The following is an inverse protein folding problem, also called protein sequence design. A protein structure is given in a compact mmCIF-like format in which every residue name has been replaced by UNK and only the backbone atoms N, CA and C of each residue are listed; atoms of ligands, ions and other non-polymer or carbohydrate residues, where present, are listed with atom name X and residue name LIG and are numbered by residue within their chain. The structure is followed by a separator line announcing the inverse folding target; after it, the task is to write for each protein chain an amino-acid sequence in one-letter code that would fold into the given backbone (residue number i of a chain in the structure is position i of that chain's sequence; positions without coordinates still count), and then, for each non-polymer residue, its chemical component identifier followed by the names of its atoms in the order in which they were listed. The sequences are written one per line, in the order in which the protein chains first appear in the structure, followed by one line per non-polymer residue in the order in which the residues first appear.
data_IF_006086202874
#
_entry.id   IF_006086202874
#
_cell.length_a   1.000
_cell.length_b   1.000
_cell.length_c   1.000
_cell.angle_alpha   90.00
_cell.angle_beta   90.00
_cell.angle_gamma   90.00
#
_symmetry.space_group_name_H-M   'P 1'
#
loop_
_entity.id
_entity.type
_entity.pdbx_description
1 polymer ?
#
# COMPACT_ATOMS: atom_id res chain seq x y z
N UNK A 1 30.22 0.00 5.87
CA UNK A 1 29.05 1.04 6.51
C UNK A 1 27.67 0.40 6.48
N UNK A 2 27.62 0.51 8.14
CA UNK A 2 26.28 -0.03 8.51
C UNK A 2 25.11 0.85 7.58
N UNK A 3 24.05 0.16 6.86
CA UNK A 3 22.87 1.63 6.92
C UNK A 3 21.48 0.54 7.50
N UNK A 4 20.46 1.50 7.62
CA UNK A 4 19.10 1.46 7.93
C UNK A 4 18.21 1.89 7.06
N UNK A 5 16.94 1.48 6.70
CA UNK A 5 15.84 1.84 6.02
C UNK A 5 14.48 1.64 6.76
N UNK A 6 13.68 2.74 6.80
CA UNK A 6 12.48 2.47 6.98
C UNK A 6 11.26 3.09 5.87
N UNK A 7 10.64 2.49 5.46
CA UNK A 7 9.42 2.62 4.65
C UNK A 7 8.76 2.86 5.46
N UNK A 8 8.12 4.26 5.53
CA UNK A 8 6.89 4.64 5.97
C UNK A 8 5.87 4.85 5.03
N UNK A 9 4.61 5.05 5.56
CA UNK A 9 2.79 5.43 4.58
C UNK A 9 2.29 6.31 5.73
N UNK A 10 1.14 6.81 4.89
CA UNK A 10 0.53 7.94 5.87
C UNK A 10 0.61 8.90 6.34
N UNK A 11 1.99 9.37 6.42
CA UNK A 11 2.98 10.02 7.12
C UNK A 11 3.29 11.60 6.20
N UNK A 12 3.56 12.71 6.05
CA UNK A 12 4.50 13.21 5.50
C UNK A 12 5.63 13.75 5.80
N UNK A 13 7.03 13.98 4.61
CA UNK A 13 8.60 14.62 5.09
C UNK A 13 8.43 15.47 6.45
N UNK A 14 7.40 16.22 5.91
CA UNK A 14 7.43 17.54 7.11
C UNK A 14 6.79 17.06 8.73
N UNK A 15 5.80 16.02 8.86
CA UNK A 15 5.82 15.31 9.95
C UNK A 15 6.78 14.88 10.77
N UNK A 16 7.34 13.83 9.60
CA UNK A 16 8.77 12.93 9.98
C UNK A 16 9.86 13.93 10.44
N UNK A 17 10.12 15.25 9.80
CA UNK A 17 11.37 16.02 10.41
C UNK A 17 10.69 16.36 11.58
N UNK A 18 9.63 16.62 11.39
CA UNK A 18 9.29 17.37 13.00
C UNK A 18 9.52 16.79 14.10
N UNK A 19 8.58 15.20 14.16
CA UNK A 19 8.51 14.29 14.84
C UNK A 19 10.12 13.77 15.59
N UNK A 20 10.96 13.91 14.19
CA UNK A 20 12.46 13.36 14.50
C UNK A 20 13.58 15.18 14.67
N UNK A 21 13.26 15.66 15.01
CA UNK A 21 13.77 17.21 15.06
C UNK A 21 14.94 17.02 15.36
N UNK A 22 14.92 16.26 17.04
CA UNK A 22 15.64 16.60 18.42
C UNK A 22 16.83 15.19 18.12
N UNK A 23 16.55 14.03 17.10
CA UNK A 23 17.41 13.14 16.73
C UNK A 23 17.95 13.85 15.72
N UNK A 24 17.63 14.77 14.91
CA UNK A 24 18.55 15.72 13.54
C UNK A 24 19.52 16.40 13.71
N UNK A 25 19.18 16.93 15.14
CA UNK A 25 19.95 17.80 15.65
C UNK A 25 21.00 17.80 16.51
N UNK A 26 21.08 16.08 17.01
CA UNK A 26 21.92 15.07 17.86
C UNK A 26 22.24 14.20 17.23
N UNK A 27 22.51 13.98 15.76
CA UNK A 27 22.89 13.11 14.76
C UNK A 27 24.41 13.13 14.42
N UNK A 28 25.12 13.28 15.46
CA UNK A 28 26.49 13.08 15.23
C UNK A 28 27.38 11.85 14.91
N UNK A 29 28.01 11.82 13.48
CA UNK A 29 28.36 10.70 13.05
C UNK A 29 27.82 9.68 12.69
N UNK A 30 26.00 10.23 12.36
CA UNK A 30 25.06 9.32 11.33
C UNK A 30 24.32 9.83 10.38
N UNK A 31 24.45 10.04 9.07
CA UNK A 31 23.31 10.48 8.15
C UNK A 31 21.93 10.39 8.41
N UNK A 32 21.24 10.84 8.36
CA UNK A 32 19.60 10.50 8.28
C UNK A 32 19.53 11.35 6.89
N UNK A 33 18.80 10.69 6.23
CA UNK A 33 18.17 10.94 4.52
C UNK A 33 16.91 10.91 4.19
N UNK A 34 15.74 11.87 4.17
CA UNK A 34 14.63 11.82 4.27
C UNK A 34 14.23 11.59 2.49
N UNK A 35 13.75 11.17 2.26
CA UNK A 35 13.39 11.15 0.75
C UNK A 35 11.70 10.91 1.05
N UNK A 36 10.57 11.76 0.17
CA UNK A 36 9.57 11.24 -0.10
C UNK A 36 9.25 11.29 -1.46
N UNK A 37 8.00 9.84 -2.31
CA UNK A 37 7.82 9.39 -3.42
C UNK A 37 6.55 9.17 -3.33
N UNK A 38 5.69 10.20 -3.29
CA UNK A 38 4.37 10.42 -3.52
C UNK A 38 3.74 10.03 -1.87
N UNK A 39 3.06 8.73 -1.78
CA UNK A 39 2.46 8.43 0.11
C UNK A 39 3.02 8.33 0.41
N UNK A 40 4.66 8.04 0.06
CA UNK A 40 5.67 6.98 0.48
C UNK A 40 7.00 8.14 1.36
N UNK A 41 7.35 7.49 2.59
CA UNK A 41 8.30 8.11 2.95
C UNK A 41 9.49 7.11 3.46
N UNK A 42 10.44 7.19 2.43
CA UNK A 42 11.96 6.70 2.96
C UNK A 42 12.58 7.31 3.87
N UNK A 43 13.09 6.84 5.01
CA UNK A 43 14.28 7.03 6.35
C UNK A 43 15.33 5.89 6.07
N UNK A 44 16.62 6.53 5.41
CA UNK A 44 17.74 5.76 5.43
C UNK A 44 18.55 6.49 6.20
N UNK A 45 19.63 5.61 7.26
CA UNK A 45 20.51 5.96 8.06
C UNK A 45 21.38 5.46 7.89
N UNK A 46 22.46 5.96 7.69
CA UNK A 46 23.77 5.77 7.28
C UNK A 46 25.04 5.94 8.57
N UNK A 47 25.91 5.62 8.65
CA UNK A 47 27.18 6.11 9.36
C UNK A 47 28.18 4.75 9.39
N UNK A 48 29.17 5.60 9.83
CA UNK A 48 30.74 4.50 9.50
C UNK A 48 31.29 4.08 11.12
N UNK A 49 31.41 2.40 10.31
CA UNK A 49 31.17 1.04 11.27
C UNK A 49 31.83 0.79 12.63
N UNK A 50 31.98 2.57 13.23
CA UNK A 50 32.86 2.27 14.72
C UNK A 50 32.14 1.86 15.94
N UNK A 51 30.86 2.46 15.41
CA UNK A 51 29.72 2.84 16.34
C UNK A 51 28.60 2.02 16.28
N UNK A 52 28.13 1.60 17.84
CA UNK A 52 26.66 1.34 17.72
C UNK A 52 25.28 2.50 17.61
N UNK A 53 26.27 3.43 17.11
CA UNK A 53 25.14 4.80 17.03
C UNK A 53 24.02 4.40 15.98
N UNK A 54 24.32 3.69 14.94
CA UNK A 54 23.33 3.77 14.24
C UNK A 54 22.07 2.79 14.37
N UNK A 55 22.71 1.50 15.10
CA UNK A 55 21.27 0.74 16.14
C UNK A 55 20.37 1.62 16.92
N UNK A 56 21.06 2.42 17.64
CA UNK A 56 20.70 3.71 18.81
C UNK A 56 19.86 4.33 18.17
N UNK A 57 19.99 5.04 16.93
CA UNK A 57 19.19 5.91 16.09
C UNK A 57 18.27 4.85 15.55
N UNK A 58 18.34 3.99 14.57
CA UNK A 58 17.64 3.22 14.34
C UNK A 58 16.28 2.78 15.17
N UNK A 59 16.60 2.35 16.50
CA UNK A 59 15.76 1.82 17.64
C UNK A 59 14.71 3.16 18.01
N UNK A 60 15.79 4.48 17.94
CA UNK A 60 14.46 5.65 18.22
C UNK A 60 13.70 5.87 17.30
N UNK A 61 14.42 5.74 16.27
CA UNK A 61 13.40 6.60 15.16
C UNK A 61 12.25 5.47 15.18
N UNK A 62 12.37 3.89 14.80
CA UNK A 62 11.34 2.94 15.52
C UNK A 62 10.36 3.18 16.38
N UNK A 63 10.91 3.14 17.34
CA UNK A 63 10.01 4.07 18.46
C UNK A 63 8.82 5.04 18.19
N UNK A 64 9.45 5.97 17.63
CA UNK A 64 8.64 7.03 16.96
C UNK A 64 7.50 6.97 15.88
N UNK A 65 8.22 6.75 15.18
CA UNK A 65 7.44 6.40 13.85
C UNK A 65 6.63 4.92 13.59
N UNK A 66 6.59 3.67 14.21
CA UNK A 66 6.13 2.14 14.39
C UNK A 66 4.92 2.31 13.51
N UNK A 67 3.79 2.88 13.70
CA UNK A 67 2.68 2.81 13.19
C UNK A 67 2.44 3.45 11.81
N UNK A 68 3.78 3.86 11.61
CA UNK A 68 3.81 4.59 10.04
C UNK A 68 4.26 3.59 9.51
N UNK A 69 5.70 3.06 9.98
CA UNK A 69 6.63 2.31 9.37
C UNK A 69 5.92 0.57 8.64
N UNK A 70 5.89 0.77 7.29
CA UNK A 70 5.71 -0.27 6.68
C UNK A 70 6.87 -1.60 6.64
N UNK A 71 7.61 -1.16 6.35
CA UNK A 71 8.99 -2.12 6.16
C UNK A 71 10.53 -1.26 6.76
N UNK A 72 11.46 -2.71 6.96
CA UNK A 72 12.47 -1.96 7.09
C UNK A 72 13.59 -2.42 6.44
N UNK A 73 12.94 -2.43 5.15
CA UNK A 73 14.20 -3.27 3.87
C UNK A 73 13.04 -2.22 2.84
N UNK A 74 14.35 -1.91 1.59
CA UNK A 74 13.90 -0.99 0.54
C UNK A 74 12.82 -1.47 -0.35
N UNK A 75 12.13 -2.03 0.23
CA UNK A 75 11.10 -2.61 -0.56
C UNK A 75 9.82 -1.90 -1.12
N UNK A 76 8.58 -2.28 -1.97
CA UNK A 76 7.36 -1.43 -1.90
C UNK A 76 6.47 -1.97 -1.55
N UNK A 77 5.43 -1.13 -0.91
CA UNK A 77 4.19 -1.13 -0.65
C UNK A 77 3.60 -3.13 -1.14
N UNK A 78 3.73 -2.78 -1.88
CA UNK A 78 3.28 -3.94 -2.90
C UNK A 78 3.82 -5.70 -2.66
N UNK A 79 4.98 -5.12 -2.36
CA UNK A 79 5.85 -6.44 -2.27
C UNK A 79 5.47 -6.77 -0.45
N UNK A 80 5.58 -5.60 0.18
CA UNK A 80 5.04 -5.69 1.84
C UNK A 80 3.67 -6.61 2.04
N UNK A 81 2.76 -6.03 1.31
CA UNK A 81 1.62 -7.01 1.21
C UNK A 81 1.50 -8.33 0.77
N UNK A 82 2.12 -8.44 -0.06
CA UNK A 82 2.52 -9.50 -0.66
C UNK A 82 3.15 -10.49 0.22
N UNK A 83 4.09 -10.35 0.41
CA UNK A 83 4.68 -10.20 1.74
C UNK A 83 4.27 -11.00 3.11
N UNK A 84 2.84 -9.93 3.21
CA UNK A 84 2.07 -10.51 4.72
C UNK A 84 0.92 -10.80 4.65
N UNK A 85 0.43 -10.91 2.92
CA UNK A 85 -0.46 -11.88 2.59
C UNK A 85 -0.17 -13.79 2.71
N UNK A 86 0.88 -13.64 1.73
CA UNK A 86 1.33 -14.78 2.04
C UNK A 86 2.00 -15.32 3.14
N UNK A 87 2.34 -15.17 4.19
CA UNK A 87 2.20 -15.18 5.71
C UNK A 87 0.93 -15.78 6.38
N UNK A 88 0.22 -15.34 5.70
CA UNK A 88 -1.42 -15.33 6.27
C UNK A 88 -2.10 -16.64 5.71
N UNK A 89 -1.66 -16.74 3.99
CA UNK A 89 -2.10 -17.43 3.26
C UNK A 89 -3.50 -17.15 2.78
N UNK A 90 -3.32 -15.94 2.93
CA UNK A 90 -4.35 -15.00 2.17
C UNK A 90 -4.51 -14.47 0.72
N UNK A 91 -5.26 -14.63 -0.06
CA UNK A 91 -5.66 -14.70 -1.77
C UNK A 91 -6.23 -13.33 -1.89
N UNK A 92 -6.16 -12.45 -3.16
CA UNK A 92 -6.56 -11.26 -3.05
C UNK A 92 -7.50 -10.89 -4.97
N UNK A 93 -8.70 -10.32 -4.94
CA UNK A 93 -8.77 -10.18 -6.10
C UNK A 93 -9.23 -8.68 -5.89
N UNK A 94 -9.32 -8.01 -7.54
CA UNK A 94 -9.62 -6.71 -7.59
C UNK A 94 -11.25 -6.15 -8.37
N UNK A 95 -11.58 -5.33 -8.30
CA UNK A 95 -12.74 -5.08 -8.69
C UNK A 95 -12.46 -3.65 -9.46
N UNK A 96 -11.96 -3.40 -10.24
CA UNK A 96 -11.43 -2.20 -10.44
C UNK A 96 -12.51 -1.06 -11.76
N UNK A 97 -12.79 0.34 -11.12
CA UNK A 97 -13.50 0.71 -12.17
C UNK A 97 -12.30 1.99 -12.91
N UNK A 98 -12.08 3.56 -11.87
CA UNK A 98 -11.41 4.13 -11.96
C UNK A 98 -9.64 3.92 -12.18
N UNK A 99 -9.33 3.21 -11.69
CA UNK A 99 -7.82 2.15 -11.49
C UNK A 99 -7.35 2.01 -13.01
N UNK A 100 -8.54 1.33 -13.89
CA UNK A 100 -9.00 0.57 -15.03
C UNK A 100 -7.33 -0.37 -15.22
N UNK A 101 -7.68 -1.10 -14.15
CA UNK A 101 -6.53 -2.71 -13.96
C UNK A 101 -5.22 -1.74 -13.53
N UNK A 102 -5.01 -1.39 -12.95
CA UNK A 102 -3.68 -0.54 -12.66
C UNK A 102 -3.07 -1.01 -11.36
N UNK A 103 -4.41 -1.14 -10.72
CA UNK A 103 -4.07 -1.82 -8.88
C UNK A 103 -3.58 -3.45 -9.09
N UNK A 104 -4.16 -4.23 -9.85
CA UNK A 104 -3.38 -5.45 -10.37
C UNK A 104 -2.45 -5.59 -11.21
N UNK A 105 -2.24 -4.51 -11.63
CA UNK A 105 -0.97 -4.18 -12.79
C UNK A 105 0.34 -4.13 -11.81
N UNK A 106 0.06 -2.89 -10.78
CA UNK A 106 0.82 -2.65 -10.00
C UNK A 106 1.32 -4.17 -8.95
N UNK A 107 0.47 -4.75 -8.10
CA UNK A 107 0.28 -5.60 -7.33
C UNK A 107 1.23 -7.08 -8.36
N UNK A 108 1.42 -7.40 -9.65
CA UNK A 108 2.15 -8.27 -10.30
C UNK A 108 3.43 -7.66 -10.70
N UNK A 109 3.37 -6.49 -10.75
CA UNK A 109 4.69 -5.47 -11.35
C UNK A 109 5.64 -6.01 -10.41
N UNK A 110 5.35 -5.82 -9.04
CA UNK A 110 6.36 -5.80 -8.37
C UNK A 110 6.57 -7.07 -7.04
N UNK A 111 5.63 -8.08 -7.88
CA UNK A 111 5.39 -9.47 -6.81
C UNK A 111 5.78 -10.84 -7.85
N UNK A 112 7.44 -11.52 -7.70
CA UNK A 112 6.96 -12.65 -8.44
C UNK A 112 6.67 -13.89 -7.73
N UNK A 113 5.99 -14.34 -8.44
CA UNK A 113 4.87 -15.21 -8.15
C UNK A 113 3.27 -14.53 -7.90
N UNK A 114 3.05 -13.59 -8.51
CA UNK A 114 1.92 -12.93 -7.75
C UNK A 114 0.89 -13.86 -8.18
N UNK A 115 0.22 -14.88 -8.68
CA UNK A 115 -0.39 -15.48 -8.90
C UNK A 115 -0.98 -16.27 -8.01
N UNK A 116 -0.13 -16.80 -6.33
CA UNK A 116 -0.22 -17.23 -5.61
C UNK A 116 -1.22 -16.82 -4.81
N UNK A 117 -1.34 -15.11 -4.83
CA UNK A 117 -1.97 -14.36 -4.23
C UNK A 117 -3.46 -13.68 -4.82
N UNK A 118 -3.26 -13.01 -6.31
CA UNK A 118 -3.86 -12.58 -6.55
C UNK A 118 -4.66 -13.50 -7.92
N UNK A 119 -5.80 -13.57 -7.10
CA UNK A 119 -6.68 -15.30 -8.20
C UNK A 119 -6.87 -14.05 -9.43
N UNK A 120 -7.81 -13.14 -9.60
CA UNK A 120 -8.10 -12.16 -10.46
C UNK A 120 -8.33 -10.87 -10.58
N UNK A 121 -8.35 -10.08 -11.46
CA UNK A 121 -8.39 -8.97 -11.68
C UNK A 121 -9.56 -8.38 -12.52
N UNK A 122 -10.50 -7.64 -11.91
CA UNK A 122 -11.59 -6.99 -13.15
C UNK A 122 -11.85 -5.76 -13.25
N UNK A 123 -11.46 -5.70 -14.56
CA UNK A 123 -11.76 -3.96 -14.95
C UNK A 123 -13.13 -3.61 -15.65
N UNK A 124 -14.13 -3.66 -14.62
CA UNK A 124 -15.67 -3.33 -14.65
C UNK A 124 -15.81 -1.86 -15.04
N UNK A 125 -15.61 -1.14 -16.12
CA UNK A 125 -15.09 0.10 -16.20
C UNK A 125 -16.37 0.87 -16.57
N UNK A 126 -17.72 0.37 -17.11
CA UNK A 126 -19.29 0.60 -17.47
C UNK A 126 -20.14 -0.22 -16.50
N UNK A 127 -20.97 0.66 -16.45
CA UNK A 127 -22.44 -0.38 -15.79
C UNK A 127 -22.63 -1.57 -15.87
N UNK A 128 -23.04 -1.43 -17.03
CA UNK A 128 -22.96 -2.83 -18.00
C UNK A 128 -21.65 -3.63 -17.47
N UNK A 129 -21.06 -3.46 -17.91
CA UNK A 129 -19.69 -4.51 -17.06
C UNK A 129 -20.06 -4.28 -15.49
N UNK A 130 -20.19 -3.66 -14.38
CA UNK A 130 -20.25 -3.68 -13.30
C UNK A 130 -21.81 -4.73 -13.25
N UNK A 131 -22.85 -4.55 -13.67
CA UNK A 131 -23.91 -5.52 -13.70
C UNK A 131 -23.47 -7.02 -14.17
N UNK A 132 -23.23 -6.55 -15.26
CA UNK A 132 -22.60 -8.35 -16.13
C UNK A 132 -21.40 -9.68 -15.08
N UNK A 133 -20.84 -8.68 -14.98
CA UNK A 133 -19.49 -9.33 -14.07
C UNK A 133 -19.63 -9.37 -12.80
N UNK A 134 -19.71 -8.86 -11.88
CA UNK A 134 -20.10 -8.61 -10.74
C UNK A 134 -21.33 -8.60 -9.68
N UNK A 135 -22.41 -8.71 -10.79
CA UNK A 135 -23.75 -8.59 -10.22
C UNK A 135 -24.31 -7.38 -9.64
N UNK A 136 -23.40 -6.30 -9.77
CA UNK A 136 -24.01 -5.04 -9.38
C UNK A 136 -25.28 -5.04 -9.62
N UNK A 137 -26.84 -5.14 -8.26
CA UNK A 137 -27.85 -4.73 -9.17
C UNK A 137 -27.96 -3.28 -9.90
N UNK A 138 -28.41 -3.27 -11.20
CA UNK A 138 -29.13 -2.10 -11.70
C UNK A 138 -29.94 -0.73 -10.61
N UNK A 139 -30.52 -1.06 -9.97
CA UNK A 139 -31.45 -0.84 -8.16
C UNK A 139 -30.07 0.33 -7.64
N UNK A 140 -29.18 -0.38 -7.79
CA UNK A 140 -28.02 0.53 -7.15
C UNK A 140 -27.28 1.78 -7.49
N UNK A 141 -27.19 0.76 -8.82
CA UNK A 141 -26.37 2.30 -10.19
C UNK A 141 -27.32 3.42 -10.69
N UNK A 142 -28.70 3.13 -10.40
CA UNK A 142 -29.83 3.99 -10.74
C UNK A 142 -30.23 5.15 -9.30
N UNK A 143 -30.07 4.37 -8.35
CA UNK A 143 -29.77 5.45 -6.89
C UNK A 143 -29.06 5.84 -6.64
N UNK A 144 -27.38 5.26 -6.37
CA UNK A 144 -26.74 6.09 -5.87
C UNK A 144 -25.44 6.51 -6.87
N UNK A 145 -25.64 6.09 -8.26
CA UNK A 145 -24.45 6.46 -9.32
C UNK A 145 -23.75 5.38 -9.32
N UNK A 146 -22.35 5.45 -10.77
CA UNK A 146 -21.42 4.72 -10.60
C UNK A 146 -20.45 4.66 -9.57
N UNK A 147 -20.36 6.14 -8.59
CA UNK A 147 -19.35 6.42 -7.87
C UNK A 147 -20.10 6.85 -6.60
N UNK A 148 -20.41 6.23 -6.19
CA UNK A 148 -20.74 5.80 -5.13
C UNK A 148 -20.57 4.97 -3.88
N UNK A 149 -20.28 4.95 -2.28
CA UNK A 149 -19.97 3.92 -1.12
C UNK A 149 -20.55 2.36 -1.74
N UNK A 150 -22.17 2.43 -2.50
CA UNK A 150 -22.92 1.53 -2.09
C UNK A 150 -22.28 0.69 -3.34
N UNK A 151 -22.30 1.39 -4.63
CA UNK A 151 -21.87 0.53 -5.72
C UNK A 151 -20.49 -0.05 -5.59
N UNK A 152 -19.61 0.64 -4.58
CA UNK A 152 -18.06 0.22 -4.62
C UNK A 152 -18.30 -1.09 -4.16
N UNK A 153 -19.16 -1.02 -2.70
CA UNK A 153 -19.47 -2.49 -2.02
C UNK A 153 -20.37 -2.96 -2.59
N UNK A 154 -21.33 -3.00 -3.72
CA UNK A 154 -21.99 -3.89 -4.59
C UNK A 154 -20.40 -4.42 -5.33
N UNK A 155 -19.67 -4.09 -6.16
CA UNK A 155 -18.58 -4.37 -6.80
C UNK A 155 -17.44 -5.56 -6.24
N UNK A 156 -17.19 -4.83 -5.06
CA UNK A 156 -16.35 -5.94 -3.89
C UNK A 156 -16.95 -7.14 -3.24
N UNK A 157 -17.91 -7.09 -3.13
CA UNK A 157 -19.27 -8.47 -2.56
C UNK A 157 -18.89 -9.40 -3.86
N UNK A 158 -19.45 -8.58 -5.48
CA UNK A 158 -19.45 -9.49 -6.23
C UNK A 158 -18.38 -10.04 -6.37
N UNK A 159 -17.44 -8.92 -6.59
CA UNK A 159 -16.15 -10.39 -6.74
C UNK A 159 -15.53 -10.99 -5.84
N UNK A 160 -15.85 -11.23 -4.45
CA UNK A 160 -15.72 -11.85 -3.79
C UNK A 160 -16.42 -13.40 -3.65
N UNK A 161 -17.38 -12.77 -4.12
CA UNK A 161 -18.59 -14.48 -4.57
C UNK A 161 -18.60 -14.79 -5.78
N UNK A 162 -17.39 -14.55 -6.72
CA UNK A 162 -17.00 -15.01 -7.50
C UNK A 162 -15.71 -15.79 -7.69
N UNK A 163 -14.85 -14.62 -7.01
CA UNK A 163 -13.49 -15.16 -7.06
C UNK A 163 -13.18 -16.31 -5.84
N UNK A 164 -14.02 -15.95 -5.12
CA UNK A 164 -13.54 -17.18 -3.67
C UNK A 164 -12.23 -16.02 -3.22
N UNK A 165 -11.72 -14.96 -3.66
CA UNK A 165 -10.46 -14.38 -2.52
C UNK A 165 -11.19 -14.29 -0.91
N UNK A 166 -9.89 -14.20 -0.71
CA UNK A 166 -10.07 -13.69 0.96
C UNK A 166 -10.39 -12.12 1.19
N UNK A 167 -9.91 -11.54 0.42
CA UNK A 167 -9.36 -10.22 0.18
C UNK A 167 -9.82 -9.81 -1.31
N UNK A 168 -10.88 -8.50 -1.55
CA UNK A 168 -10.91 -7.53 -2.18
C UNK A 168 -10.84 -6.39 -2.36
N UNK A 169 -10.32 -5.53 -3.18
CA UNK A 169 -10.29 -4.03 -3.12
C UNK A 169 -11.27 -3.83 -4.51
N UNK A 170 -11.74 -2.84 -4.11
CA UNK A 170 -12.50 -2.17 -4.89
C UNK A 170 -12.54 -0.78 -5.35
N UNK A 171 -12.62 -0.20 -6.78
CA UNK A 171 -12.43 1.14 -6.70
C UNK A 171 -13.30 1.69 -8.17
N UNK A 172 -13.83 2.95 -7.17
CA UNK A 172 -14.51 3.72 -8.38
C UNK A 172 -14.27 5.13 -8.09
N UNK A 173 -14.79 6.18 -9.23
CA UNK A 173 -13.80 7.58 -9.24
C UNK A 173 -14.82 7.96 -10.05
N UNK A 174 -14.42 9.51 -10.43
CA UNK A 174 -14.17 10.05 -11.80
C UNK A 174 -13.08 10.41 -11.94
N UNK A 175 -12.69 10.15 -13.47
CA UNK A 175 -11.51 10.01 -14.24
C UNK A 175 -11.64 11.45 -14.99
N UNK A 176 -10.87 12.18 -14.67
CA UNK A 176 -10.55 13.57 -15.51
C UNK A 176 -11.66 14.64 -14.59
#
# INVERSE_FOLDING_TARGET
MKNSIFKCFGITKADVTSILSDIFANSEGVLITLQEEGPIVSIKIDADDSNNRVMDKTAEIFQRLNNYIYAEEDISIYEAVFRLMKLNHLTLATAESITAGNVSACFVKYNAGASQILLEGNVVYTNNAKMRMLDVPEKVLNTHTAVSVETTYDMAKGCLNKSGADIVIATTGYAG
#
